data_IF_893111943235
#
_entry.id   IF_893111943235
#
_cell.length_a   1.000
_cell.length_b   1.000
_cell.length_c   1.000
_cell.angle_alpha   90.00
_cell.angle_beta   90.00
_cell.angle_gamma   90.00
#
_symmetry.space_group_name_H-M   'P 1'
#
loop_
_entity.id
_entity.type
_entity.pdbx_description
1 polymer ?
#
# COMPACT_ATOMS: atom_id res chain seq x y z
N UNK A 1 12.94 -32.40 3.78
CA UNK A 1 11.99 -32.19 2.62
C UNK A 1 11.17 -30.29 2.55
N UNK A 2 10.20 -30.41 3.96
CA UNK A 2 9.22 -29.33 4.58
C UNK A 2 10.38 -28.03 4.53
N UNK A 3 11.30 -27.91 5.05
CA UNK A 3 12.50 -27.00 5.55
C UNK A 3 12.74 -26.39 3.88
N UNK A 4 13.02 -26.96 3.10
CA UNK A 4 13.79 -26.26 1.45
C UNK A 4 12.86 -25.75 1.22
N UNK A 5 11.57 -26.37 0.69
CA UNK A 5 10.41 -25.85 0.21
C UNK A 5 9.93 -24.27 0.61
N UNK A 6 10.08 -23.86 1.99
CA UNK A 6 9.52 -22.74 2.84
C UNK A 6 10.73 -21.88 3.06
N UNK A 7 12.00 -22.34 2.35
CA UNK A 7 12.97 -21.19 2.61
C UNK A 7 12.64 -20.12 1.90
N UNK A 8 12.41 -18.83 2.33
CA UNK A 8 11.93 -17.90 1.87
C UNK A 8 13.37 -17.30 1.03
N UNK A 9 14.25 -17.21 1.19
CA UNK A 9 15.30 -16.82 0.21
C UNK A 9 14.89 -17.64 -1.05
N UNK A 10 15.02 -18.75 -1.22
CA UNK A 10 14.50 -19.91 -1.97
C UNK A 10 13.57 -19.55 -3.06
N UNK A 11 12.17 -19.38 -2.37
CA UNK A 11 11.07 -18.81 -2.97
C UNK A 11 11.15 -17.59 -3.64
N UNK A 12 12.03 -16.80 -3.07
CA UNK A 12 12.00 -15.26 -3.71
C UNK A 12 12.79 -15.00 -4.35
N UNK A 13 14.29 -15.98 -4.80
CA UNK A 13 14.62 -16.69 -6.18
C UNK A 13 14.07 -17.14 -7.02
N UNK A 14 12.99 -18.08 -6.76
CA UNK A 14 11.95 -18.31 -7.79
C UNK A 14 10.62 -17.57 -8.56
N UNK A 15 9.91 -16.54 -7.68
CA UNK A 15 9.53 -15.65 -8.04
C UNK A 15 10.15 -14.72 -8.72
N UNK A 16 11.35 -13.96 -8.88
CA UNK A 16 12.30 -13.34 -9.54
C UNK A 16 12.59 -13.65 -10.83
N UNK A 17 12.82 -14.92 -10.62
CA UNK A 17 13.01 -16.23 -12.35
C UNK A 17 11.92 -15.85 -13.04
N UNK A 18 11.35 -16.09 -11.76
CA UNK A 18 9.54 -16.56 -13.04
C UNK A 18 8.61 -15.01 -13.13
N UNK A 19 9.60 -14.35 -12.51
CA UNK A 19 9.27 -12.32 -13.08
C UNK A 19 9.88 -12.42 -14.63
N UNK A 20 11.13 -12.64 -14.67
CA UNK A 20 11.46 -12.31 -15.74
C UNK A 20 11.38 -13.15 -16.97
N UNK A 21 10.62 -14.32 -16.77
CA UNK A 21 10.33 -15.13 -17.20
C UNK A 21 9.36 -15.15 -18.06
N UNK A 22 8.20 -14.33 -17.10
CA UNK A 22 6.97 -13.88 -18.20
C UNK A 22 7.42 -12.40 -18.56
N UNK A 23 8.21 -11.92 -18.44
CA UNK A 23 8.58 -10.34 -18.93
C UNK A 23 9.11 -11.33 -20.76
N UNK A 24 9.76 -11.98 -20.69
CA UNK A 24 10.09 -12.65 -22.04
C UNK A 24 9.37 -12.99 -23.12
N UNK A 25 8.50 -14.09 -21.89
CA UNK A 25 6.84 -14.19 -22.75
C UNK A 25 6.26 -13.36 -23.54
N UNK A 26 6.25 -12.14 -22.99
CA UNK A 26 5.51 -10.95 -23.70
C UNK A 26 6.20 -10.29 -25.18
N UNK A 27 7.68 -10.42 -25.01
CA UNK A 27 7.69 -10.42 -26.44
C UNK A 27 7.64 -11.86 -27.49
N UNK A 28 7.56 -13.22 -26.90
CA UNK A 28 7.62 -14.18 -27.46
C UNK A 28 6.26 -15.06 -27.54
N UNK A 29 5.14 -14.82 -27.40
CA UNK A 29 3.90 -14.88 -27.19
C UNK A 29 3.71 -16.47 -27.54
N UNK A 30 4.27 -16.77 -28.91
CA UNK A 30 3.98 -18.51 -29.26
C UNK A 30 5.04 -19.56 -29.00
N UNK A 31 5.72 -18.90 -27.98
CA UNK A 31 6.73 -19.57 -28.15
C UNK A 31 6.30 -21.12 -26.79
N UNK A 32 6.28 -21.92 -27.38
CA UNK A 32 6.09 -23.37 -26.27
C UNK A 32 6.67 -23.41 -25.18
N UNK A 33 8.16 -23.14 -25.55
CA UNK A 33 9.14 -24.05 -24.06
C UNK A 33 8.86 -22.74 -23.11
N UNK A 34 9.08 -21.41 -23.37
CA UNK A 34 8.13 -20.50 -22.47
C UNK A 34 7.41 -20.58 -21.75
N UNK A 35 6.12 -20.98 -22.54
CA UNK A 35 4.62 -21.33 -21.78
C UNK A 35 4.94 -22.45 -20.88
N UNK A 36 5.33 -23.67 -21.42
CA UNK A 36 5.72 -24.84 -20.63
C UNK A 36 6.31 -24.72 -19.44
N UNK A 37 7.42 -23.40 -19.34
CA UNK A 37 8.36 -23.00 -18.07
C UNK A 37 7.48 -22.37 -16.81
N UNK A 38 6.83 -21.70 -17.81
CA UNK A 38 6.07 -20.67 -17.03
C UNK A 38 4.81 -21.72 -16.03
N UNK A 39 3.91 -22.39 -17.28
CA UNK A 39 3.41 -23.39 -16.38
C UNK A 39 4.16 -24.20 -14.96
N UNK A 40 5.36 -24.65 -15.19
CA UNK A 40 6.20 -25.56 -14.23
C UNK A 40 6.51 -24.87 -13.15
N UNK A 41 6.50 -23.18 -13.38
CA UNK A 41 6.42 -21.95 -11.82
C UNK A 41 4.91 -22.38 -11.35
N UNK A 42 4.03 -22.38 -12.13
CA UNK A 42 2.72 -22.26 -11.83
C UNK A 42 2.33 -23.70 -10.64
N UNK A 43 2.88 -24.74 -11.41
CA UNK A 43 2.48 -25.90 -10.56
C UNK A 43 3.52 -25.65 -9.18
N UNK A 44 4.53 -25.52 -9.06
CA UNK A 44 5.79 -25.51 -8.06
C UNK A 44 4.86 -23.91 -7.51
N UNK A 45 4.46 -23.39 -7.40
CA UNK A 45 3.20 -22.69 -6.65
C UNK A 45 2.03 -22.98 -5.84
N UNK A 46 0.97 -23.87 -6.64
CA UNK A 46 0.42 -24.66 -6.49
C UNK A 46 0.69 -25.47 -5.55
N UNK A 47 1.99 -26.30 -5.82
CA UNK A 47 2.58 -26.93 -4.71
C UNK A 47 2.96 -26.41 -3.20
N UNK A 48 3.78 -25.26 -3.59
CA UNK A 48 3.81 -24.41 -2.18
C UNK A 48 2.93 -23.94 -1.23
N UNK A 49 1.82 -23.72 -1.60
CA UNK A 49 0.14 -23.76 -1.32
C UNK A 49 -0.11 -24.87 -0.46
N UNK A 50 -0.16 -26.22 -1.11
CA UNK A 50 -0.31 -26.90 -0.58
C UNK A 50 0.48 -27.16 0.91
N UNK A 51 1.91 -27.36 0.63
CA UNK A 51 2.81 -27.72 1.55
C UNK A 51 1.95 -26.80 2.71
N UNK A 52 1.63 -25.29 2.52
CA UNK A 52 1.37 -24.35 3.46
C UNK A 52 -0.18 -24.48 4.09
N UNK A 53 -1.05 -25.48 3.42
CA UNK A 53 -2.01 -25.98 4.23
C UNK A 53 -1.83 -27.10 5.07
N UNK A 54 -0.41 -27.78 4.77
CA UNK A 54 -0.32 -28.58 5.61
C UNK A 54 -1.59 -29.49 5.68
N UNK A 55 -2.17 -30.57 4.79
CA UNK A 55 -3.17 -30.91 4.88
C UNK A 55 -2.96 -32.36 5.85
N UNK A 56 -1.99 -32.88 5.25
CA UNK A 56 -1.20 -34.54 6.04
C UNK A 56 -0.97 -34.12 7.78
N UNK A 57 -0.60 -33.37 8.36
CA UNK A 57 -0.34 -33.20 9.85
C UNK A 57 -2.04 -32.68 10.40
N UNK A 58 -2.15 -31.74 9.88
CA UNK A 58 -3.18 -31.15 10.43
C UNK A 58 -4.99 -31.45 9.86
N UNK A 59 -4.83 -31.88 8.72
CA UNK A 59 -5.97 -32.14 8.24
C UNK A 59 -6.52 -31.06 7.52
N UNK A 60 -7.64 -31.57 6.19
CA UNK A 60 -7.43 -30.44 5.37
C UNK A 60 -8.46 -29.25 6.17
N UNK A 61 -9.39 -29.47 6.84
CA UNK A 61 -10.29 -28.12 7.43
C UNK A 61 -9.52 -27.79 8.42
N UNK A 62 -8.49 -28.13 8.75
CA UNK A 62 -7.61 -27.13 9.97
C UNK A 62 -6.55 -26.49 9.38
N UNK A 63 -5.81 -27.28 8.33
CA UNK A 63 -4.75 -26.57 7.81
C UNK A 63 -5.54 -25.42 6.78
N UNK A 64 -6.42 -25.37 6.34
CA UNK A 64 -7.00 -24.30 5.32
C UNK A 64 -7.95 -23.31 6.28
N UNK A 65 -8.16 -23.66 7.60
CA UNK A 65 -8.41 -22.56 8.23
C UNK A 65 -6.83 -21.78 8.64
N UNK A 66 -5.95 -22.33 9.54
CA UNK A 66 -5.07 -21.89 9.24
C UNK A 66 -4.33 -21.17 8.32
N UNK A 67 -4.04 -21.57 7.03
CA UNK A 67 -3.88 -20.79 5.62
C UNK A 67 -4.81 -19.68 5.39
N UNK A 68 -6.04 -19.71 5.87
CA UNK A 68 -6.46 -18.50 5.50
C UNK A 68 -6.71 -17.45 6.50
N UNK A 69 -6.26 -17.50 7.88
CA UNK A 69 -5.86 -17.00 9.02
C UNK A 69 -5.03 -15.75 9.10
N UNK A 70 -4.17 -15.93 7.50
CA UNK A 70 -2.87 -15.15 7.17
C UNK A 70 -2.85 -14.12 6.41
N UNK A 71 -2.97 -13.19 6.43
CA UNK A 71 -3.63 -12.09 5.26
C UNK A 71 -2.42 -12.61 4.05
N UNK A 72 -1.19 -13.13 3.95
CA UNK A 72 -0.41 -13.28 2.89
C UNK A 72 -0.62 -14.44 2.25
N UNK A 73 -1.09 -14.90 2.74
CA UNK A 73 -1.61 -16.46 2.22
C UNK A 73 -2.68 -16.39 1.22
N UNK A 74 -3.71 -15.30 1.83
CA UNK A 74 -4.74 -14.96 1.39
C UNK A 74 -4.75 -14.37 -0.18
N UNK A 75 -3.55 -13.64 -0.14
CA UNK A 75 -3.21 -12.74 -1.61
C UNK A 75 -2.33 -14.04 -2.18
N UNK A 76 -1.47 -14.72 -1.91
CA UNK A 76 -0.91 -15.86 -2.55
C UNK A 76 -1.90 -16.51 -3.13
N UNK A 77 -3.00 -17.18 -2.74
CA UNK A 77 -4.30 -17.54 -2.63
C UNK A 77 -5.03 -17.37 -4.43
N UNK A 78 -5.20 -15.70 -4.00
CA UNK A 78 -5.92 -15.23 -4.88
C UNK A 78 -5.07 -14.75 -6.09
N UNK A 79 -3.79 -14.79 -6.43
CA UNK A 79 -2.66 -14.82 -7.28
C UNK A 79 -2.88 -15.58 -8.03
N UNK A 80 -2.66 -17.50 -7.00
CA UNK A 80 -2.84 -17.99 -7.41
C UNK A 80 -3.97 -18.95 -8.60
N UNK A 81 -5.29 -18.03 -7.80
CA UNK A 81 -6.74 -18.27 -8.81
C UNK A 81 -6.44 -18.12 -9.75
N UNK A 82 -6.07 -16.66 -9.94
CA UNK A 82 -5.80 -15.73 -11.27
C UNK A 82 -5.05 -17.10 -12.39
N UNK A 83 -3.39 -17.48 -12.24
CA UNK A 83 -2.81 -18.13 -12.41
C UNK A 83 -3.43 -19.28 -13.05
N UNK A 84 -4.15 -19.83 -12.26
CA UNK A 84 -4.91 -21.28 -13.09
C UNK A 84 -5.53 -21.49 -14.37
N UNK A 85 -5.95 -20.26 -14.45
CA UNK A 85 -6.25 -20.50 -16.42
C UNK A 85 -5.51 -21.08 -17.51
N UNK A 86 -4.16 -20.05 -17.13
CA UNK A 86 -3.26 -20.31 -17.78
C UNK A 86 -2.90 -21.98 -18.15
N UNK A 87 -2.64 -22.95 -16.99
CA UNK A 87 -2.77 -23.87 -16.67
C UNK A 87 -3.21 -24.60 -17.71
N UNK A 88 -4.87 -24.42 -17.58
CA UNK A 88 -5.21 -25.06 -18.34
C UNK A 88 -5.32 -25.14 -20.38
N UNK A 89 -4.67 -23.77 -20.47
CA UNK A 89 -4.27 -24.00 -22.10
C UNK A 89 -3.27 -25.51 -22.87
N UNK A 90 -2.13 -25.56 -21.66
CA UNK A 90 -1.81 -26.93 -22.56
C UNK A 90 -1.96 -28.17 -22.43
N UNK A 91 -3.18 -28.38 -21.33
CA UNK A 91 -4.50 -29.64 -21.53
C UNK A 91 -5.44 -29.50 -22.80
N UNK A 92 -5.56 -27.99 -22.60
CA UNK A 92 -7.30 -27.76 -23.85
C UNK A 92 -6.42 -27.20 -25.17
N UNK A 93 -5.65 -27.91 -26.00
CA UNK A 93 -5.52 -27.77 -27.59
C UNK A 93 -6.34 -27.89 -28.30
N UNK A 94 -7.33 -27.26 -27.38
CA UNK A 94 -8.77 -26.43 -28.79
C UNK A 94 -8.65 -25.72 -29.66
N UNK A 95 -8.68 -25.97 -30.54
CA UNK A 95 -8.72 -24.60 -31.35
C UNK A 95 -9.63 -23.47 -31.34
N UNK A 96 -10.15 -23.15 -30.62
CA UNK A 96 -11.17 -22.07 -29.97
C UNK A 96 -9.58 -20.75 -29.28
N UNK A 97 -9.79 -20.25 -30.46
CA UNK A 97 -8.90 -18.65 -30.42
C UNK A 97 -9.89 -18.19 -30.16
N UNK A 98 -10.53 -18.39 -29.00
CA UNK A 98 -11.39 -16.95 -28.35
C UNK A 98 -10.94 -15.89 -27.82
N UNK A 99 -10.72 -14.70 -27.92
CA UNK A 99 -10.29 -13.33 -27.14
C UNK A 99 -10.34 -13.34 -25.84
N UNK A 100 -11.08 -14.73 -24.91
CA UNK A 100 -11.34 -15.31 -23.63
C UNK A 100 -9.97 -15.33 -22.98
N UNK A 101 -9.47 -16.43 -24.33
CA UNK A 101 -8.03 -17.38 -24.08
C UNK A 101 -6.81 -16.52 -23.91
N UNK A 102 -7.23 -15.74 -24.90
CA UNK A 102 -5.68 -14.32 -24.40
C UNK A 102 -6.44 -13.42 -23.17
N UNK A 103 -7.57 -13.17 -23.24
CA UNK A 103 -7.26 -12.36 -21.96
C UNK A 103 -7.38 -12.79 -20.45
N UNK A 104 -7.40 -14.37 -20.95
CA UNK A 104 -6.81 -15.38 -19.59
C UNK A 104 -5.60 -15.32 -19.72
N UNK A 105 -4.78 -15.59 -20.57
CA UNK A 105 -2.81 -15.44 -20.58
C UNK A 105 -2.83 -14.10 -20.04
N UNK A 106 -3.35 -13.18 -20.30
CA UNK A 106 -2.97 -11.75 -19.42
C UNK A 106 -2.66 -11.73 -17.83
N UNK A 107 -3.79 -12.62 -17.70
CA UNK A 107 -3.85 -12.87 -15.86
C UNK A 107 -2.59 -13.20 -14.91
N UNK A 108 -1.85 -13.96 -16.10
CA UNK A 108 -0.62 -15.01 -15.67
C UNK A 108 0.43 -13.54 -15.06
N UNK A 109 0.00 -12.46 -15.07
CA UNK A 109 1.08 -10.87 -14.91
C UNK A 109 0.69 -10.80 -13.32
N UNK A 110 -0.50 -11.11 -12.69
CA UNK A 110 -0.58 -11.40 -11.36
C UNK A 110 0.17 -11.66 -10.69
N UNK A 111 1.12 -12.97 -11.52
CA UNK A 111 1.58 -13.47 -10.69
C UNK A 111 3.43 -12.48 -9.99
N UNK A 112 3.20 -11.62 -11.05
CA UNK A 112 4.62 -10.72 -10.44
C UNK A 112 4.25 -9.90 -8.90
N UNK A 113 3.10 -9.92 -8.54
CA UNK A 113 2.55 -9.20 -7.56
C UNK A 113 2.85 -10.52 -6.38
N UNK A 114 3.23 -11.31 -6.20
CA UNK A 114 4.03 -12.09 -5.50
C UNK A 114 5.58 -11.62 -4.29
N UNK A 115 5.97 -10.82 -5.55
CA UNK A 115 7.14 -9.97 -5.40
C UNK A 115 7.15 -9.20 -4.01
N UNK A 116 5.64 -8.25 -3.89
CA UNK A 116 5.37 -7.54 -2.84
C UNK A 116 5.70 -8.34 -1.36
N UNK A 117 5.33 -9.09 -1.50
CA UNK A 117 5.24 -10.00 0.11
C UNK A 117 7.14 -10.43 0.17
N UNK A 118 7.70 -10.36 -0.81
CA UNK A 118 9.48 -10.41 -0.26
C UNK A 118 10.29 -8.83 0.24
N UNK A 119 9.42 -7.85 -0.51
CA UNK A 119 9.77 -6.40 0.36
C UNK A 119 10.44 -6.17 1.09
N UNK A 120 11.96 -5.73 1.45
CA UNK A 120 11.86 -5.26 3.42
C UNK A 120 11.01 -4.55 3.61
N UNK A 121 10.47 -4.46 4.93
CA UNK A 121 9.32 -3.76 5.54
C UNK A 121 7.88 -3.42 4.49
N UNK A 122 7.62 -4.68 4.07
CA UNK A 122 6.54 -4.83 3.34
C UNK A 122 4.93 -4.42 4.14
N UNK A 123 5.03 -5.02 5.28
CA UNK A 123 3.73 -4.75 6.29
C UNK A 123 4.33 -3.56 6.99
N UNK A 124 5.08 -2.28 7.03
CA UNK A 124 5.15 -1.19 7.40
C UNK A 124 4.62 -0.17 6.16
N UNK A 125 5.02 -0.65 5.06
CA UNK A 125 4.15 0.03 3.90
C UNK A 125 2.54 -0.42 3.65
N UNK A 126 2.10 -0.99 3.86
CA UNK A 126 1.07 -2.06 3.69
C UNK A 126 -0.17 -1.28 4.98
N UNK A 127 0.48 -0.91 6.30
CA UNK A 127 0.24 0.05 7.32
C UNK A 127 0.06 1.39 6.77
N UNK A 128 1.07 1.50 6.47
CA UNK A 128 1.17 3.10 5.91
C UNK A 128 -0.07 3.75 4.56
N UNK A 129 0.49 2.70 4.09
CA UNK A 129 -0.76 2.85 2.86
C UNK A 129 -2.18 2.56 3.40
N UNK A 130 -2.82 1.58 3.97
CA UNK A 130 -4.11 1.64 4.73
C UNK A 130 -4.56 2.70 5.72
N UNK A 131 -3.00 3.25 6.58
CA UNK A 131 -3.77 4.48 7.50
C UNK A 131 -4.08 5.64 6.35
N UNK A 132 -3.09 5.81 5.07
CA UNK A 132 -3.09 7.20 4.45
C UNK A 132 -4.70 7.00 3.31
N UNK A 133 -5.08 6.02 3.35
CA UNK A 133 -5.92 5.39 2.35
C UNK A 133 -7.78 6.08 3.45
N UNK A 134 -7.23 5.39 4.78
CA UNK A 134 -8.44 5.44 5.99
C UNK A 134 -8.50 7.05 6.12
N UNK A 135 -7.34 8.00 6.06
CA UNK A 135 -7.24 9.17 6.81
C UNK A 135 -7.70 10.11 5.21
N UNK A 136 -7.82 9.74 4.26
CA UNK A 136 -7.86 10.61 2.81
C UNK A 136 -9.24 10.13 2.30
N UNK A 137 -9.61 8.92 3.68
CA UNK A 137 -11.36 8.49 2.37
C UNK A 137 -12.52 9.16 2.39
N UNK A 138 -12.53 10.21 3.14
CA UNK A 138 -13.42 11.85 2.54
C UNK A 138 -13.14 12.63 1.93
N UNK A 139 -12.35 12.86 1.71
CA UNK A 139 -11.38 13.60 1.11
C UNK A 139 -11.57 12.91 -0.80
N UNK A 140 -11.14 12.19 -0.96
CA UNK A 140 -11.53 11.05 -2.11
C UNK A 140 -12.69 10.91 -2.19
N UNK A 141 -13.67 10.65 -1.84
CA UNK A 141 -14.85 10.52 -2.00
C UNK A 141 -15.93 12.02 -2.15
N UNK A 142 -15.32 13.12 -1.70
CA UNK A 142 -16.06 13.96 -1.80
C UNK A 142 -15.20 14.98 -3.01
N UNK A 143 -14.32 14.21 -3.37
CA UNK A 143 -13.51 14.48 -5.03
C UNK A 143 -13.93 14.04 -6.14
N UNK A 144 -14.47 12.73 -5.46
CA UNK A 144 -15.00 12.13 -6.84
C UNK A 144 -16.74 12.33 -7.12
N UNK A 145 -17.68 12.27 -5.67
CA UNK A 145 -18.63 13.41 -6.04
C UNK A 145 -18.66 14.76 -6.70
N UNK A 146 -17.84 15.96 -6.20
CA UNK A 146 -17.24 16.49 -7.09
C UNK A 146 -17.51 16.63 -8.52
N UNK A 147 -16.56 15.31 -9.08
CA UNK A 147 -16.44 15.25 -10.59
C UNK A 147 -17.62 14.60 -11.25
N UNK A 148 -18.27 13.71 -10.38
CA UNK A 148 -19.67 13.52 -10.91
C UNK A 148 -20.66 14.35 -11.08
N UNK A 149 -21.16 15.00 -10.50
CA UNK A 149 -21.57 16.95 -10.50
C UNK A 149 -21.22 17.39 -11.87
N UNK A 150 -19.97 17.66 -11.60
CA UNK A 150 -19.51 18.61 -12.72
C UNK A 150 -19.82 17.74 -14.38
N UNK A 151 -19.49 16.39 -14.09
CA UNK A 151 -19.95 15.36 -15.22
C UNK A 151 -20.97 15.17 -16.11
N UNK A 152 -22.33 15.21 -14.39
CA UNK A 152 -23.67 15.04 -15.16
C UNK A 152 -23.89 16.89 -15.99
N UNK A 153 -23.71 18.02 -14.91
CA UNK A 153 -23.58 19.04 -15.42
C UNK A 153 -22.77 19.47 -16.96
N UNK A 154 -21.82 19.39 -16.79
CA UNK A 154 -21.24 19.30 -18.45
C UNK A 154 -22.02 18.60 -19.62
N UNK A 155 -22.72 17.14 -19.49
CA UNK A 155 -23.87 16.34 -20.35
C UNK A 155 -24.38 17.54 -20.65
N UNK A 156 -25.28 18.20 -19.65
CA UNK A 156 -26.17 18.86 -19.28
C UNK A 156 -26.00 19.96 -20.51
N UNK A 157 -25.06 20.74 -19.89
CA UNK A 157 -24.88 22.08 -20.49
C UNK A 157 -24.04 21.70 -22.31
N UNK A 158 -23.30 21.12 -22.79
CA UNK A 158 -22.71 20.51 -23.86
C UNK A 158 -22.78 19.82 -24.73
N UNK A 159 -23.74 18.49 -23.75
CA UNK A 159 -24.32 17.61 -24.86
C UNK A 159 -24.33 17.86 -26.31
N UNK A 160 -25.08 18.67 -26.46
CA UNK A 160 -25.63 19.16 -28.01
C UNK A 160 -24.10 19.73 -28.51
N UNK A 161 -23.77 20.13 -28.07
CA UNK A 161 -22.29 21.04 -29.06
C UNK A 161 -20.67 20.38 -29.20
N UNK A 162 -21.10 19.21 -28.38
CA UNK A 162 -19.58 18.49 -28.16
C UNK A 162 -20.25 16.99 -27.91
N UNK A 163 -21.24 16.03 -28.63
CA UNK A 163 -21.54 15.06 -28.25
C UNK A 163 -20.82 13.67 -27.92
N UNK A 164 -18.80 13.78 -28.64
CA UNK A 164 -18.36 12.88 -28.46
C UNK A 164 -17.75 12.99 -27.56
N UNK A 165 -17.61 14.55 -26.34
CA UNK A 165 -17.00 14.41 -25.63
C UNK A 165 -18.16 14.69 -24.16
N UNK A 166 -19.64 14.72 -24.07
CA UNK A 166 -20.18 14.83 -23.41
C UNK A 166 -21.82 14.35 -24.06
N UNK A 167 -22.01 13.31 -24.56
CA UNK A 167 -23.19 13.08 -25.32
C UNK A 167 -24.20 12.53 -23.99
N UNK A 168 -23.73 12.16 -22.78
CA UNK A 168 -24.20 11.41 -21.76
C UNK A 168 -23.15 11.53 -20.19
N UNK A 169 -23.64 11.49 -19.31
CA UNK A 169 -23.11 11.20 -18.04
C UNK A 169 -22.04 10.44 -17.77
N UNK A 170 -21.60 9.45 -18.40
CA UNK A 170 -20.61 8.58 -18.37
C UNK A 170 -19.21 8.94 -19.26
N UNK A 171 -19.49 9.46 -20.31
CA UNK A 171 -18.61 9.73 -21.42
C UNK A 171 -18.57 11.21 -20.73
N UNK A 172 -18.98 11.85 -20.51
CA UNK A 172 -18.92 13.14 -19.96
C UNK A 172 -17.85 13.26 -18.09
N UNK A 173 -17.92 11.85 -17.23
CA UNK A 173 -17.04 11.41 -16.59
C UNK A 173 -15.80 11.07 -16.84
N UNK A 174 -15.50 10.50 -17.43
CA UNK A 174 -14.49 10.25 -17.88
C UNK A 174 -13.45 11.28 -18.55
N UNK A 175 -14.78 12.35 -19.35
CA UNK A 175 -13.81 13.86 -19.64
C UNK A 175 -13.73 14.22 -18.84
N UNK A 176 -14.14 14.76 -17.87
CA UNK A 176 -14.03 15.61 -16.71
C UNK A 176 -12.96 14.65 -15.89
N UNK A 177 -12.96 13.85 -15.59
CA UNK A 177 -11.64 12.76 -15.25
C UNK A 177 -10.37 13.37 -15.85
N UNK A 178 -10.51 13.12 -17.27
CA UNK A 178 -9.30 13.68 -18.29
C UNK A 178 -8.48 14.93 -17.90
N UNK A 179 -9.88 16.05 -17.85
CA UNK A 179 -9.78 17.14 -17.54
C UNK A 179 -8.89 17.48 -15.94
N UNK A 180 -9.45 16.97 -15.29
CA UNK A 180 -8.61 17.15 -13.72
C UNK A 180 -7.25 16.25 -13.96
N UNK A 181 -6.66 15.73 -14.38
CA UNK A 181 -5.50 14.70 -14.68
C UNK A 181 -5.08 16.15 -15.75
N UNK A 182 -5.05 17.20 -15.94
CA UNK A 182 -5.20 18.00 -17.20
C UNK A 182 -4.43 17.61 -18.46
N UNK A 183 -4.70 16.39 -18.85
CA UNK A 183 -4.56 15.52 -19.95
C UNK A 183 -5.59 16.07 -21.03
N UNK A 184 -5.10 16.89 -22.20
CA UNK A 184 -6.47 17.53 -23.30
C UNK A 184 -7.23 18.36 -22.96
N UNK A 185 -6.77 19.20 -21.81
CA UNK A 185 -8.34 20.10 -21.20
C UNK A 185 -8.42 21.21 -21.55
N UNK A 186 -8.08 21.52 -23.21
CA UNK A 186 -7.81 22.81 -24.43
C UNK A 186 -8.77 22.38 -25.21
N UNK A 187 -8.99 20.41 -25.67
CA UNK A 187 -9.29 20.05 -26.41
C UNK A 187 -11.27 20.46 -26.28
N UNK A 188 -11.07 19.87 -25.34
CA UNK A 188 -12.78 19.93 -24.62
C UNK A 188 -13.73 21.36 -24.94
N UNK A 189 -13.15 22.84 -24.41
CA UNK A 189 -13.14 23.70 -24.69
C UNK A 189 -14.04 24.32 -26.61
N UNK A 190 -12.75 23.72 -27.05
CA UNK A 190 -12.13 24.24 -28.33
C UNK A 190 -13.23 23.43 -29.22
N UNK A 191 -13.75 21.94 -28.84
CA UNK A 191 -14.74 21.59 -29.75
C UNK A 191 -16.10 21.72 -29.38
N UNK A 192 -16.55 22.57 -28.16
CA UNK A 192 -17.32 23.32 -28.10
C UNK A 192 -17.33 24.43 -28.91
N UNK A 193 -16.52 25.31 -28.86
CA UNK A 193 -16.42 26.71 -29.70
C UNK A 193 -16.21 26.68 -31.39
N UNK A 194 -15.72 25.23 -31.64
CA UNK A 194 -16.35 25.10 -33.39
C UNK A 194 -17.77 24.49 -33.60
N UNK A 195 -18.28 24.00 -32.70
CA UNK A 195 -20.11 24.10 -32.71
C UNK A 195 -21.10 25.07 -32.07
N UNK A 196 -20.69 26.23 -31.86
CA UNK A 196 -21.73 27.16 -31.19
C UNK A 196 -21.14 28.83 -31.43
N UNK A 197 -21.95 29.50 -30.50
CA UNK A 197 -21.62 30.98 -31.15
C UNK A 197 -20.43 31.31 -29.68
N UNK A 198 -19.78 32.39 -30.66
CA UNK A 198 -18.31 32.97 -30.05
C UNK A 198 -18.81 32.94 -28.86
N UNK A 199 -20.10 33.65 -28.34
CA UNK A 199 -20.45 34.17 -26.58
C UNK A 199 -20.23 32.66 -26.03
N UNK A 200 -20.91 31.99 -26.73
CA UNK A 200 -21.01 30.07 -26.05
C UNK A 200 -19.75 29.45 -25.85
N UNK A 201 -18.91 29.62 -26.94
CA UNK A 201 -17.23 29.33 -26.99
C UNK A 201 -16.50 29.98 -25.60
N UNK A 202 -16.93 31.28 -25.84
CA UNK A 202 -15.90 31.72 -24.85
C UNK A 202 -16.57 31.49 -23.23
N UNK A 203 -17.57 31.40 -22.74
CA UNK A 203 -17.98 30.68 -21.45
C UNK A 203 -17.87 29.25 -21.42
N UNK A 204 -17.72 28.75 -22.72
CA UNK A 204 -17.00 26.99 -22.34
C UNK A 204 -15.45 27.38 -21.79
N UNK A 205 -14.83 28.18 -22.40
CA UNK A 205 -13.01 28.57 -22.20
C UNK A 205 -13.45 28.33 -20.84
N UNK A 206 -13.75 29.56 -20.34
CA UNK A 206 -13.67 30.51 -18.73
C UNK A 206 -14.44 29.14 -17.89
N UNK A 207 -15.49 28.14 -18.36
CA UNK A 207 -15.90 26.96 -17.36
C UNK A 207 -14.84 26.13 -17.18
N UNK A 208 -14.38 25.76 -18.24
CA UNK A 208 -13.25 24.56 -18.12
C UNK A 208 -12.21 24.94 -17.79
N UNK A 209 -11.33 26.31 -17.85
CA UNK A 209 -10.67 26.68 -17.04
C UNK A 209 -10.49 26.49 -15.27
N UNK A 210 -11.77 27.32 -15.25
CA UNK A 210 -12.24 27.77 -13.73
C UNK A 210 -11.61 26.14 -12.77
N UNK A 211 -12.81 24.88 -14.11
CA UNK A 211 -13.15 23.91 -13.45
C UNK A 211 -11.68 23.07 -13.24
N UNK A 212 -10.76 23.20 -14.46
CA UNK A 212 -9.41 22.76 -14.60
C UNK A 212 -8.62 22.99 -12.94
N UNK A 213 -8.63 24.44 -12.94
CA UNK A 213 -7.82 25.36 -11.69
C UNK A 213 -8.21 24.35 -10.46
N UNK A 214 -9.81 24.13 -10.35
CA UNK A 214 -10.72 23.96 -9.12
C UNK A 214 -9.77 22.25 -8.76
N UNK A 215 -10.65 21.73 -10.02
CA UNK A 215 -10.38 20.02 -9.36
C UNK A 215 -8.98 19.99 -9.79
N UNK A 216 -8.62 20.19 -11.25
CA UNK A 216 -7.05 19.45 -11.52
C UNK A 216 -5.92 19.85 -10.82
N UNK A 217 -5.69 21.28 -10.84
CA UNK A 217 -4.90 21.56 -9.71
C UNK A 217 -4.84 21.58 -8.33
N UNK A 218 -5.75 22.04 -7.73
CA UNK A 218 -6.08 22.50 -6.28
C UNK A 218 -6.94 21.07 -5.64
N UNK A 219 -7.92 20.73 -6.47
CA UNK A 219 -8.46 19.50 -5.81
C UNK A 219 -7.58 17.90 -5.79
N UNK A 220 -6.42 17.62 -7.15
CA UNK A 220 -5.57 16.48 -6.92
C UNK A 220 -4.55 17.38 -5.83
N UNK A 221 -3.94 17.96 -5.67
CA UNK A 221 -2.82 18.76 -5.38
C UNK A 221 -3.28 18.25 -3.52
N UNK A 222 -4.76 18.89 -2.90
CA UNK A 222 -4.89 18.71 -2.02
C UNK A 222 -5.06 17.14 -1.63
N UNK A 223 -5.49 16.32 -2.20
CA UNK A 223 -5.52 14.89 -2.48
C UNK A 223 -4.31 14.23 -1.87
N UNK A 224 -3.18 14.87 -2.52
CA UNK A 224 -1.79 13.94 -2.86
C UNK A 224 -1.43 14.51 -1.10
N UNK A 225 -1.49 15.71 -1.34
CA UNK A 225 -0.96 16.89 0.40
C UNK A 225 -1.64 15.84 1.79
N UNK A 226 -2.66 15.30 1.49
CA UNK A 226 -3.29 14.69 2.69
C UNK A 226 -2.72 13.27 2.92
N UNK A 227 -2.79 12.62 2.17
CA UNK A 227 -2.23 11.17 1.73
C UNK A 227 -0.79 10.94 1.98
N UNK A 228 0.00 12.31 1.58
CA UNK A 228 1.93 12.75 1.85
C UNK A 228 1.97 12.39 3.69
N UNK A 229 0.65 13.41 3.89
CA UNK A 229 0.51 13.76 5.49
C UNK A 229 0.36 12.87 6.71
N UNK A 230 -0.88 11.97 5.66
CA UNK A 230 -0.70 10.47 6.67
C UNK A 230 0.12 9.78 6.79
N UNK A 231 0.68 9.55 5.38
CA UNK A 231 2.30 8.27 5.85
C UNK A 231 3.29 9.02 6.35
N UNK A 232 3.22 10.33 6.12
CA UNK A 232 4.12 10.93 7.63
C UNK A 232 4.33 10.83 8.91
N UNK A 233 2.95 10.94 9.13
CA UNK A 233 2.36 10.87 11.04
C UNK A 233 2.45 9.62 11.06
N UNK A 234 2.38 8.18 10.27
CA UNK A 234 2.68 7.09 11.51
C UNK A 234 3.80 7.18 11.43
N UNK A 235 4.98 7.50 10.67
CA UNK A 235 6.60 7.14 11.03
C UNK A 235 7.16 8.00 11.97
N UNK A 236 6.27 9.50 12.60
CA UNK A 236 6.24 9.89 13.27
C UNK A 236 5.81 9.79 15.12
N UNK A 237 5.01 8.62 14.69
CA UNK A 237 4.17 7.82 15.95
C UNK A 237 5.23 6.83 16.19
N UNK A 238 5.89 6.36 15.75
CA UNK A 238 6.86 5.73 16.33
C UNK A 238 8.38 6.16 16.67
N UNK A 239 9.01 7.17 15.95
CA UNK A 239 9.42 7.96 16.83
C UNK A 239 8.99 8.42 18.32
N UNK A 240 8.06 9.42 18.51
CA UNK A 240 7.36 9.74 19.49
C UNK A 240 7.41 8.33 20.40
N UNK A 241 7.15 7.39 20.49
CA UNK A 241 7.12 6.38 21.35
C UNK A 241 8.47 5.73 21.59
N UNK A 242 9.40 6.18 20.90
CA UNK A 242 10.80 5.66 21.21
C UNK A 242 11.12 6.82 22.25
N UNK A 243 10.98 8.42 21.74
CA UNK A 243 11.34 9.30 22.55
C UNK A 243 10.68 9.09 24.14
N UNK A 244 9.31 8.85 24.15
CA UNK A 244 8.90 8.63 25.22
C UNK A 244 9.10 7.35 25.94
N UNK A 245 9.65 6.32 25.41
CA UNK A 245 10.71 5.11 26.23
C UNK A 245 11.83 5.60 26.48
N UNK A 246 13.08 6.20 25.56
CA UNK A 246 13.95 7.36 26.09
C UNK A 246 14.07 8.48 27.53
N UNK A 247 12.65 8.82 27.48
CA UNK A 247 12.65 10.02 28.86
C UNK A 247 12.43 9.00 29.64
N UNK A 248 11.30 7.58 29.82
CA UNK A 248 11.55 6.96 30.84
C UNK A 248 12.76 6.42 31.56
N UNK A 249 13.75 5.79 30.28
CA UNK A 249 14.59 5.17 30.70
C UNK A 249 15.87 6.35 31.81
N UNK A 250 15.79 7.72 31.31
CA UNK A 250 16.59 8.89 31.22
C UNK A 250 15.75 9.59 33.01
N UNK A 251 14.67 9.21 33.51
CA UNK A 251 14.06 9.28 34.50
C UNK A 251 14.19 8.16 35.60
N UNK A 252 14.12 7.38 35.02
CA UNK A 252 14.65 5.88 36.29
C UNK A 252 15.82 6.20 36.20
N UNK A 253 16.80 6.60 35.54
CA UNK A 253 18.39 6.61 36.04
C UNK A 253 18.61 7.83 36.71
N UNK A 254 17.87 8.79 36.46
CA UNK A 254 17.95 10.21 37.21
C UNK A 254 18.10 9.48 38.56
N UNK A 255 16.73 8.87 39.34
CA UNK A 255 15.94 8.71 40.12
C UNK A 255 17.15 7.70 41.20
N UNK A 256 18.06 6.77 40.42
CA UNK A 256 18.33 5.68 40.73
C UNK A 256 20.13 6.60 41.51
N UNK A 257 20.26 7.35 40.71
CA UNK A 257 21.22 8.35 40.86
C UNK A 257 21.02 9.33 41.82
N UNK A 258 19.80 9.60 42.70
CA UNK A 258 19.61 10.39 43.51
C UNK A 258 19.56 9.45 44.76
N UNK A 259 19.20 8.21 44.36
CA UNK A 259 19.36 7.43 45.38
C UNK A 259 20.43 6.97 46.69
N UNK A 260 21.53 6.48 45.35
CA UNK A 260 22.62 6.20 45.38
C UNK A 260 23.61 7.49 46.19
N UNK A 261 23.22 8.58 45.73
CA UNK A 261 23.65 9.87 46.52
C UNK A 261 22.68 10.19 47.76
N UNK A 262 21.87 9.43 47.70
CA UNK A 262 21.28 9.74 49.82
C UNK A 262 21.96 8.83 50.27
N UNK A 263 22.19 7.61 49.98
CA UNK A 263 23.10 6.36 50.43
C UNK A 263 24.38 6.55 51.03
N UNK A 264 25.62 7.58 49.84
CA UNK A 264 26.86 7.77 50.48
C UNK A 264 26.75 8.92 51.22
N UNK A 265 25.66 9.93 51.17
CA UNK A 265 25.65 10.73 52.10
C UNK A 265 25.43 10.55 53.69
N UNK A 266 24.53 9.04 53.98
CA UNK A 266 24.27 9.05 55.10
C UNK A 266 25.25 7.94 55.70
N UNK A 267 25.64 7.25 54.67
CA UNK A 267 27.22 6.69 55.49
C UNK A 267 28.49 7.58 55.72
N UNK A 268 28.89 8.61 55.11
CA UNK A 268 29.21 9.78 55.31
C UNK A 268 29.05 10.34 57.25
N UNK A 269 27.74 10.71 56.91
CA UNK A 269 27.39 11.41 58.77
C UNK A 269 27.43 10.25 59.27
N UNK A 270 27.44 9.11 59.32
CA UNK A 270 27.94 7.60 60.04
C UNK A 270 28.55 7.37 60.76
N UNK A 271 29.74 8.09 59.63
CA UNK A 271 31.48 7.69 59.88
C UNK A 271 31.88 9.14 60.67
N UNK A 272 31.11 10.37 60.14
CA UNK A 272 31.59 11.52 61.11
C UNK A 272 31.20 11.79 62.67
N UNK A 273 29.76 10.52 62.72
CA UNK A 273 29.31 11.01 64.41
C UNK A 273 30.22 9.32 64.76
N UNK A 274 31.19 8.46 64.45
CA UNK A 274 31.62 7.79 65.15
C UNK A 274 33.29 7.81 65.77
N UNK A 275 33.55 9.34 64.89
CA UNK A 275 35.07 9.79 65.04
C UNK A 275 34.92 11.03 65.87
N UNK A 276 33.95 11.42 66.83
CA UNK A 276 33.83 12.59 68.03
C UNK A 276 33.88 11.39 69.45
N UNK A 277 34.65 11.15 69.59
CA UNK A 277 35.01 10.68 71.77
C UNK A 277 34.59 11.74 72.30
N UNK A 278 33.20 11.35 72.96
CA UNK A 278 32.96 12.35 74.34
C UNK A 278 34.45 12.69 75.14
N UNK A 279 34.49 13.80 75.29
CA UNK A 279 35.34 14.51 76.17
C UNK A 279 34.69 14.27 78.00
N UNK A 280 34.89 13.39 78.25
CA UNK A 280 34.18 13.16 79.86
C UNK A 280 34.40 14.41 80.72
N UNK A 281 33.52 14.69 81.56
CA UNK A 281 33.91 16.08 81.97
C UNK A 281 34.45 15.40 83.62
N UNK A 282 35.59 15.70 83.51
CA UNK A 282 36.74 15.92 85.24
C UNK A 282 36.00 16.38 86.03
N UNK A 283 35.38 15.81 87.34
CA UNK A 283 34.77 16.12 88.40
C UNK A 283 35.79 16.83 89.05
N UNK A 284 36.08 17.59 89.36
CA UNK A 284 36.78 18.25 90.79
C UNK A 284 35.91 18.74 91.41
N UNK A 285 35.74 17.82 92.85
CA UNK A 285 36.20 18.38 94.11
C UNK A 285 36.57 19.44 94.71
N UNK A 286 36.44 20.60 95.32
CA UNK A 286 37.15 20.81 96.57
C UNK A 286 35.60 22.23 96.66
#
# INVERSE_FOLDING_TARGET
MQRMVVDDKIITAIVFVNTIIIFINGYFPENRMLAIVDTMFTLFFLFEALVKIDPWSKGWSQGWKDYWSQNWNRFDFIILAFAIPSVGELFFDSGIHTNALLTLRCLRVFKLFKIFRRLPNHDNLLAGLKLAFKTSFYVIVSFLLFLIVFAVLSSALFGEFAPDYFRNPGVSLYNIFRLFTVEGWYELPDAIAQNSSYAFGLFARIYFSVLLFAGGIIGVSLINSIFVDAMATDNNNDVLKKLQSLEKQIQQLSDYLKSSDQINRSDDLELTDKSNPEEKPTSVDD
#
